data_IF_825271493910
#
_entry.id   IF_825271493910
#
_cell.length_a   1.000
_cell.length_b   1.000
_cell.length_c   1.000
_cell.angle_alpha   90.00
_cell.angle_beta   90.00
_cell.angle_gamma   90.00
#
_symmetry.space_group_name_H-M   'P 1'
#
loop_
_entity.id
_entity.type
_entity.pdbx_description
1 polymer ?
#
# COMPACT_ATOMS: atom_id res chain seq x y z
N UNK A 1 -6.99 -5.68 0.62
CA UNK A 1 -6.55 -5.21 1.44
C UNK A 1 -7.37 -4.63 2.25
N UNK A 2 -7.70 -5.07 3.67
CA UNK A 2 -8.40 -3.99 4.71
C UNK A 2 -7.37 -3.41 5.36
N UNK A 3 -7.55 -2.02 5.14
CA UNK A 3 -7.25 -0.99 6.44
C UNK A 3 -8.37 -1.10 7.64
N UNK A 4 -8.04 -1.40 8.61
CA UNK A 4 -8.29 -0.60 10.08
C UNK A 4 -7.64 0.52 10.53
N UNK A 5 -7.97 1.10 12.11
CA UNK A 5 -7.47 2.27 12.36
C UNK A 5 -6.25 1.74 12.62
N UNK A 6 -5.44 1.03 13.13
CA UNK A 6 -4.28 0.39 13.60
C UNK A 6 -3.17 -0.92 13.01
N UNK A 7 -3.93 -1.38 11.53
CA UNK A 7 -3.46 -1.81 10.98
C UNK A 7 -3.66 -2.44 9.47
N UNK A 8 -2.95 -2.58 8.81
CA UNK A 8 -3.22 -3.24 7.39
C UNK A 8 -3.14 -4.87 7.48
N UNK A 9 -4.72 -5.46 6.78
CA UNK A 9 -4.16 -6.84 6.78
C UNK A 9 -3.98 -6.96 5.18
N UNK A 10 -2.81 -7.68 4.80
CA UNK A 10 -2.03 -7.75 3.76
C UNK A 10 -2.96 -9.54 3.14
N UNK A 11 -3.18 -9.88 2.26
CA UNK A 11 -3.84 -11.05 1.55
C UNK A 11 -2.70 -12.02 1.08
N UNK A 12 -1.75 -11.42 0.98
CA UNK A 12 -0.36 -12.11 0.74
C UNK A 12 0.80 -11.47 1.10
N UNK A 13 1.99 -11.94 1.88
CA UNK A 13 2.93 -11.11 2.43
C UNK A 13 4.17 -11.43 1.48
N UNK A 14 4.12 -11.96 0.32
CA UNK A 14 5.33 -12.30 -0.43
C UNK A 14 4.48 -12.36 -1.76
N UNK A 15 5.07 -11.54 -2.79
CA UNK A 15 4.97 -11.26 -4.06
C UNK A 15 6.04 -11.53 -5.20
N UNK A 16 6.07 -12.10 -6.24
CA UNK A 16 6.97 -12.11 -7.14
C UNK A 16 7.17 -10.77 -7.91
N UNK A 17 8.20 -10.77 -8.63
CA UNK A 17 8.26 -9.97 -9.87
C UNK A 17 7.04 -9.68 -10.96
N UNK A 18 6.57 -8.94 -11.16
CA UNK A 18 5.35 -8.47 -11.94
C UNK A 18 4.42 -7.16 -11.27
N UNK A 19 3.09 -7.17 -12.23
CA UNK A 19 2.37 -5.88 -12.05
C UNK A 19 1.11 -6.43 -11.22
N UNK A 20 1.05 -5.59 -10.43
CA UNK A 20 -0.18 -5.68 -9.16
C UNK A 20 -0.82 -4.67 -9.18
N UNK A 21 -2.20 -5.04 -8.82
CA UNK A 21 -3.08 -3.68 -8.31
C UNK A 21 -3.38 -4.28 -6.99
N UNK A 22 -3.26 -3.15 -6.41
CA UNK A 22 -3.61 -3.53 -4.56
C UNK A 22 -4.91 -2.65 -4.39
N UNK A 23 -5.99 -2.94 -4.09
CA UNK A 23 -7.43 -2.69 -3.92
C UNK A 23 -7.23 -2.92 -2.23
N UNK A 24 -7.83 -1.27 -1.62
CA UNK A 24 -7.68 -1.28 -0.40
C UNK A 24 -9.15 -0.92 0.10
N UNK A 25 -9.69 -1.27 1.16
CA UNK A 25 -10.60 -1.24 1.72
C UNK A 25 -11.09 -0.48 3.44
N UNK A 26 -10.93 0.90 3.54
CA UNK A 26 -11.30 1.29 4.97
C UNK A 26 -12.31 1.13 5.65
N UNK A 27 -12.29 -0.14 6.69
CA UNK A 27 -12.77 -0.82 7.11
C UNK A 27 -12.73 0.30 8.64
N UNK A 28 -12.16 0.96 9.13
CA UNK A 28 -11.68 2.24 10.15
C UNK A 28 -12.55 2.93 9.80
N UNK A 29 -11.99 4.11 11.26
CA UNK A 29 -13.13 5.10 11.23
C UNK A 29 -12.16 6.37 11.01
N UNK A 30 -11.16 6.54 10.65
CA UNK A 30 -9.80 7.41 10.04
C UNK A 30 -9.68 7.20 8.65
N UNK A 31 -9.70 8.20 8.60
CA UNK A 31 -8.55 8.39 6.72
C UNK A 31 -7.19 7.95 6.72
N UNK A 32 -7.14 7.26 5.87
CA UNK A 32 -5.80 6.62 5.95
C UNK A 32 -5.67 6.48 4.37
N UNK A 33 -4.54 6.03 3.79
CA UNK A 33 -3.59 6.18 2.48
C UNK A 33 -2.70 4.33 2.45
N UNK A 34 -3.06 3.81 1.47
CA UNK A 34 -2.10 2.85 1.08
C UNK A 34 -0.28 3.39 0.65
N UNK A 35 0.60 3.18 1.29
CA UNK A 35 1.85 2.97 -0.11
C UNK A 35 2.82 2.00 0.31
N UNK A 36 3.27 1.65 -0.64
CA UNK A 36 4.10 0.50 -1.00
C UNK A 36 5.29 0.80 -1.36
N UNK A 37 6.46 0.50 -1.03
CA UNK A 37 7.79 0.39 -1.24
C UNK A 37 8.64 -1.05 -1.21
N UNK A 38 9.51 -0.98 -2.31
CA UNK A 38 9.94 -2.29 -2.68
C UNK A 38 10.98 -2.27 -3.99
N UNK A 39 11.59 -3.00 -4.13
CA UNK A 39 12.47 -3.58 -5.54
C UNK A 39 11.81 -3.24 -6.90
N UNK A 40 12.34 -1.94 -7.52
CA UNK A 40 11.94 -1.51 -8.64
C UNK A 40 10.63 -0.04 -8.29
N UNK A 41 10.36 -0.14 -6.52
CA UNK A 41 9.40 0.95 -6.46
C UNK A 41 9.67 2.13 -5.42
N UNK A 42 10.39 3.60 -6.15
CA UNK A 42 11.07 3.85 -4.95
C UNK A 42 10.13 4.53 -3.49
N UNK A 43 8.76 4.57 -4.23
CA UNK A 43 7.50 4.57 -2.87
C UNK A 43 6.35 5.16 -3.57
N UNK A 44 4.97 4.21 -3.83
CA UNK A 44 3.88 4.87 -4.01
C UNK A 44 2.58 5.08 -3.59
N UNK A 45 1.48 5.62 -3.81
CA UNK A 45 0.71 5.83 -2.67
C UNK A 45 -0.38 6.11 -3.04
N UNK A 46 -1.64 5.78 -2.85
CA UNK A 46 -3.19 6.02 -3.08
C UNK A 46 -3.19 7.37 -2.83
N UNK A 47 -4.15 8.15 -3.40
CA UNK A 47 -4.86 9.26 -2.40
C UNK A 47 -5.43 8.70 -0.92
N UNK A 48 -5.97 9.76 -0.38
CA UNK A 48 -6.59 9.38 1.20
C UNK A 48 -8.10 8.89 0.79
N UNK A 49 -8.22 7.65 1.88
CA UNK A 49 -9.41 6.85 1.40
C UNK A 49 -10.27 6.72 3.45
N UNK A 50 -11.31 7.67 2.66
CA UNK A 50 -12.03 7.69 4.24
C UNK A 50 -13.32 6.42 4.61
N UNK A 51 -13.33 6.85 5.35
CA UNK A 51 -14.26 5.48 6.41
C UNK A 51 -14.83 4.76 5.64
N UNK A 52 -15.38 3.46 4.91
CA UNK A 52 -15.80 2.57 4.14
C UNK A 52 -15.60 2.94 2.70
N UNK A 53 -14.60 3.69 2.12
CA UNK A 53 -14.31 3.99 1.09
C UNK A 53 -13.35 3.01 0.58
N UNK A 54 -12.80 2.78 -0.96
CA UNK A 54 -12.11 2.05 -1.17
C UNK A 54 -11.34 2.88 -2.27
N UNK A 55 -9.65 2.51 -2.22
CA UNK A 55 -8.95 2.61 -3.13
C UNK A 55 -8.01 1.65 -4.60
N UNK A 56 -7.29 2.18 -5.37
CA UNK A 56 -6.64 1.39 -6.21
C UNK A 56 -5.11 1.68 -6.18
N UNK A 57 -3.92 0.90 -6.02
CA UNK A 57 -2.56 1.08 -6.37
C UNK A 57 -1.84 0.27 -7.30
N UNK A 58 -1.82 0.74 -8.69
CA UNK A 58 -1.37 -0.27 -9.31
C UNK A 58 0.43 0.10 -9.61
N UNK A 59 1.20 -0.84 -9.08
CA UNK A 59 2.46 -0.93 -9.01
C UNK A 59 3.20 -1.58 -9.85
N UNK A 60 4.60 -1.88 -10.48
CA UNK A 60 5.22 -2.74 -11.11
C UNK A 60 6.43 -3.29 -10.29
N UNK A 61 6.05 -4.28 -9.65
CA UNK A 61 7.72 -5.02 -8.69
C UNK A 61 8.39 -5.55 -10.01
N UNK A 62 9.87 -4.71 -9.15
CA UNK A 62 10.85 -5.31 -10.63
C UNK A 62 11.92 -6.05 -9.42
N UNK A 63 12.00 -7.46 -9.26
CA UNK A 63 12.96 -7.70 -9.36
C UNK A 63 14.67 -7.96 -9.85
N UNK A 64 15.25 -7.11 -9.16
CA UNK A 64 16.87 -7.39 -10.44
C UNK A 64 17.65 -8.99 -9.79
N UNK A 65 18.09 -9.74 -10.59
CA UNK A 65 19.16 -10.86 -10.18
C UNK A 65 19.84 -10.25 -8.85
N UNK A 66 20.20 -9.44 -8.63
CA UNK A 66 21.06 -8.60 -7.31
C UNK A 66 20.17 -8.97 -6.19
N UNK A 67 18.65 -8.15 -6.09
CA UNK A 67 18.36 -8.34 -4.92
C UNK A 67 16.90 -9.26 -4.73
N UNK A 68 17.37 -10.53 -4.45
CA UNK A 68 16.76 -11.49 -4.27
C UNK A 68 15.62 -11.22 -4.21
N UNK A 69 14.87 -12.06 -5.59
CA UNK A 69 13.58 -12.94 -6.11
C UNK A 69 13.56 -13.84 -4.96
N UNK A 70 13.12 -13.83 -3.57
CA UNK A 70 12.74 -14.54 -2.76
C UNK A 70 12.84 -14.16 -1.36
N UNK A 71 13.09 -13.12 -1.07
CA UNK A 71 12.79 -12.31 0.40
C UNK A 71 11.59 -11.65 0.58
N UNK A 72 10.78 -12.02 1.34
CA UNK A 72 9.50 -11.40 1.62
C UNK A 72 9.70 -9.70 1.72
N UNK A 73 8.60 -9.43 0.50
CA UNK A 73 8.42 -8.07 -0.19
C UNK A 73 8.13 -7.37 0.86
N UNK A 74 8.47 -6.29 1.43
CA UNK A 74 7.78 -5.89 3.17
C UNK A 74 7.24 -4.70 2.96
N UNK A 75 6.02 -4.70 2.34
CA UNK A 75 4.66 -4.58 2.33
C UNK A 75 4.49 -3.30 2.86
N UNK A 76 5.28 -2.13 2.97
CA UNK A 76 5.42 -1.27 4.56
C UNK A 76 3.86 -0.35 4.15
N UNK A 77 2.88 -1.23 4.01
CA UNK A 77 1.29 -0.58 4.13
C UNK A 77 1.40 0.22 5.22
N UNK A 78 1.41 2.07 5.47
CA UNK A 78 2.00 2.89 6.19
C UNK A 78 0.43 3.63 6.34
N UNK A 79 -0.37 3.85 7.47
CA UNK A 79 -1.71 4.74 7.39
C UNK A 79 -1.13 6.09 7.73
N UNK A 80 -1.06 7.05 6.82
CA UNK A 80 -0.30 8.19 6.54
C UNK A 80 -1.76 9.38 7.22
N UNK A 81 -1.45 9.70 8.54
CA UNK A 81 -2.01 10.58 9.26
C UNK A 81 -2.28 11.64 8.52
N UNK A 82 -2.55 11.86 7.60
CA UNK A 82 -2.92 13.20 6.90
C UNK A 82 -4.28 13.86 7.89
N UNK A 83 -4.64 14.78 8.73
CA UNK A 83 -5.01 15.81 8.72
C UNK A 83 -4.33 16.88 7.21
N UNK A 84 -4.64 16.49 6.46
CA UNK A 84 -4.03 18.30 5.10
C UNK A 84 -5.40 18.84 5.11
N UNK A 85 -4.54 19.67 6.26
CA UNK A 85 -5.51 21.18 6.12
C UNK A 85 -5.81 21.31 4.64
N UNK A 86 -6.86 21.80 4.29
CA UNK A 86 -7.49 22.40 2.86
C UNK A 86 -6.80 23.17 2.91
N UNK A 87 -5.99 23.00 1.52
CA UNK A 87 -4.87 23.48 0.55
C UNK A 87 -5.62 25.58 0.15
N UNK A 88 -5.99 26.53 0.93
CA UNK A 88 -6.41 27.72 0.68
C UNK A 88 -5.33 28.18 -0.58
#
# INVERSE_FOLDING_TARGET
MTATDYAFQLQRKSLSSGTYTFVVDNEGRTTHALAVKGPGVARTETETIGPGEQNRLTVTLRCDARTSCGAPLAITAASAWFARSPRT
#
